data_IF_084550437483
#
_entry.id   IF_084550437483
#
_cell.length_a   1.000
_cell.length_b   1.000
_cell.length_c   1.000
_cell.angle_alpha   90.00
_cell.angle_beta   90.00
_cell.angle_gamma   90.00
#
_symmetry.space_group_name_H-M   'P 1'
#
loop_
_entity.id
_entity.type
_entity.pdbx_description
1 polymer ?
#
# COMPACT_ATOMS: atom_id res chain seq x y z
N UNK A 1 -2.88 20.12 -13.61
CA UNK A 1 -4.41 19.99 -13.13
C UNK A 1 -4.87 18.55 -13.58
N UNK A 2 -5.70 18.06 -12.59
CA UNK A 2 -5.87 16.82 -12.40
C UNK A 2 -7.64 16.62 -13.83
N UNK A 3 -7.52 16.03 -14.99
CA UNK A 3 -9.27 15.71 -15.87
C UNK A 3 -9.47 14.84 -15.42
N UNK A 4 -10.44 14.31 -15.60
CA UNK A 4 -11.06 13.00 -15.83
C UNK A 4 -10.56 12.03 -14.94
N UNK A 5 -10.45 12.04 -13.64
CA UNK A 5 -9.68 11.45 -12.41
C UNK A 5 -8.37 10.76 -13.28
N UNK A 6 -7.75 11.19 -14.05
CA UNK A 6 -6.29 10.84 -14.91
C UNK A 6 -5.34 12.04 -14.25
N UNK A 7 -4.41 11.33 -13.50
CA UNK A 7 -2.45 12.11 -13.56
C UNK A 7 -2.16 11.24 -14.89
N UNK A 8 -0.64 12.18 -15.16
CA UNK A 8 -0.04 11.57 -16.04
C UNK A 8 1.72 10.86 -15.54
N UNK A 9 1.80 9.75 -16.29
CA UNK A 9 3.47 9.50 -15.40
C UNK A 9 4.44 10.53 -15.16
N UNK A 10 4.45 11.58 -15.21
CA UNK A 10 5.13 12.85 -15.24
C UNK A 10 4.72 13.44 -13.75
N UNK A 11 3.55 13.51 -13.91
CA UNK A 11 2.37 14.45 -12.41
C UNK A 11 2.79 13.35 -11.32
N UNK A 12 2.61 12.29 -11.53
CA UNK A 12 2.92 10.90 -10.60
C UNK A 12 4.29 10.91 -9.95
N UNK A 13 5.69 11.05 -11.29
CA UNK A 13 6.96 11.01 -10.76
C UNK A 13 7.49 12.28 -10.07
N UNK A 14 6.87 13.25 -10.54
CA UNK A 14 6.99 14.81 -9.81
C UNK A 14 6.70 14.85 -8.19
N UNK A 15 5.59 14.40 -7.88
CA UNK A 15 4.80 14.41 -6.70
C UNK A 15 4.71 13.17 -6.06
N UNK A 16 5.40 11.89 -6.66
CA UNK A 16 5.39 11.06 -5.54
C UNK A 16 6.47 10.87 -4.33
N UNK A 17 7.28 12.10 -4.12
CA UNK A 17 8.10 12.04 -2.83
C UNK A 17 7.11 12.29 -1.75
N UNK A 18 6.50 13.39 -2.24
CA UNK A 18 5.61 14.71 -1.10
C UNK A 18 4.16 13.88 -0.87
N UNK A 19 3.99 12.69 -1.34
CA UNK A 19 2.66 11.73 -1.42
C UNK A 19 4.03 10.81 -0.20
N UNK A 20 4.91 10.18 -0.53
CA UNK A 20 5.67 9.27 0.20
C UNK A 20 6.11 9.25 2.02
N UNK A 21 6.39 11.10 1.76
CA UNK A 21 6.55 11.55 3.10
C UNK A 21 5.49 11.42 3.66
N UNK A 22 4.15 11.95 2.66
CA UNK A 22 2.88 11.64 3.91
C UNK A 22 2.38 10.49 4.17
N UNK A 23 2.51 9.34 3.28
CA UNK A 23 2.90 7.90 3.61
C UNK A 23 3.49 7.68 5.07
N UNK A 24 4.56 7.61 4.79
CA UNK A 24 5.84 7.23 5.82
C UNK A 24 4.95 8.14 7.70
N UNK A 25 4.57 9.64 7.07
CA UNK A 25 4.49 9.96 8.56
C UNK A 25 3.22 9.33 9.02
N UNK A 26 2.02 8.95 8.60
CA UNK A 26 0.80 8.96 8.37
C UNK A 26 0.00 6.84 8.61
N UNK A 27 1.19 6.38 8.26
CA UNK A 27 0.85 4.69 7.77
C UNK A 27 0.97 4.26 9.42
N UNK A 28 -0.57 3.78 9.59
CA UNK A 28 -0.24 3.02 11.13
C UNK A 28 -1.68 2.36 11.28
N UNK A 29 -1.59 1.47 12.05
CA UNK A 29 -2.78 0.36 12.09
C UNK A 29 -3.67 1.56 13.23
N UNK A 30 -5.24 1.13 12.67
CA UNK A 30 -6.40 1.51 13.52
C UNK A 30 -6.66 0.85 14.50
N UNK A 31 -6.42 0.59 15.98
CA UNK A 31 -6.67 -0.25 16.93
C UNK A 31 -8.31 -0.35 16.99
N UNK A 32 -8.15 -1.79 16.81
CA UNK A 32 -9.18 -2.93 16.61
C UNK A 32 -9.60 -2.90 17.49
N UNK A 33 -11.27 -2.44 18.21
CA UNK A 33 -11.77 -2.62 19.41
C UNK A 33 -12.36 -4.09 19.22
N UNK A 34 -11.38 -4.94 19.20
CA UNK A 34 -11.72 -6.20 20.06
C UNK A 34 -12.82 -5.94 21.23
N UNK A 35 -14.21 -7.09 21.51
CA UNK A 35 -14.76 -6.86 22.45
C UNK A 35 -13.61 -7.85 24.07
N UNK A 36 -12.56 -8.33 23.81
CA UNK A 36 -11.76 -8.79 24.65
C UNK A 36 -10.10 -8.44 24.86
N UNK A 37 -9.94 -7.08 25.17
CA UNK A 37 -8.43 -6.74 25.33
C UNK A 37 -8.35 -5.63 23.90
N UNK A 38 -7.96 -4.32 24.28
CA UNK A 38 -6.93 -3.84 22.59
C UNK A 38 -6.24 -4.48 22.48
N UNK A 39 -6.07 -4.63 21.18
CA UNK A 39 -5.29 -5.24 20.09
C UNK A 39 -4.32 -4.89 19.96
N UNK A 40 -2.88 -5.78 20.55
CA UNK A 40 -1.48 -4.71 20.93
C UNK A 40 -0.43 -4.65 19.64
N UNK A 41 -1.61 -5.17 18.59
CA UNK A 41 -0.50 -5.23 17.01
C UNK A 41 0.15 -3.56 16.83
N UNK A 42 1.15 -3.97 16.54
CA UNK A 42 2.05 -2.99 16.32
C UNK A 42 2.31 -2.95 14.09
N UNK A 43 2.96 -1.88 13.83
CA UNK A 43 2.88 -1.36 12.28
C UNK A 43 4.21 -0.91 12.44
N UNK A 44 5.38 -1.25 12.07
CA UNK A 44 6.67 -1.00 11.90
C UNK A 44 7.08 -0.77 10.52
N UNK A 45 7.42 0.51 9.86
CA UNK A 45 8.06 0.86 8.80
C UNK A 45 9.63 0.34 9.04
N UNK A 46 10.01 -0.89 8.05
CA UNK A 46 11.12 -1.29 8.20
C UNK A 46 12.40 -1.06 7.20
N UNK A 47 11.78 -0.72 5.82
CA UNK A 47 12.48 0.27 5.04
C UNK A 47 11.91 0.84 3.64
N UNK A 48 12.17 1.63 3.41
CA UNK A 48 11.38 2.32 2.09
C UNK A 48 12.36 2.74 1.53
N UNK A 49 12.63 2.63 0.08
CA UNK A 49 13.61 3.39 -1.30
C UNK A 49 12.42 3.92 -2.48
N UNK A 50 13.00 4.69 -2.94
CA UNK A 50 12.70 4.70 -4.52
C UNK A 50 13.78 4.42 -5.34
N UNK A 51 13.15 3.62 -5.92
CA UNK A 51 14.03 3.59 -7.62
C UNK A 51 13.39 4.00 -8.95
N UNK A 52 14.81 4.59 -9.28
CA UNK A 52 14.32 5.06 -10.87
C UNK A 52 15.16 4.25 -12.10
N UNK A 53 13.93 3.86 -12.85
CA UNK A 53 14.38 2.89 -13.94
C UNK A 53 14.63 3.58 -14.99
N UNK A 54 16.06 3.58 -15.96
CA UNK A 54 16.15 4.19 -17.01
C UNK A 54 15.51 3.38 -18.12
N UNK A 55 14.28 4.15 -18.71
CA UNK A 55 14.01 3.66 -20.18
C UNK A 55 14.91 3.85 -21.13
N UNK A 56 15.26 3.17 -21.83
CA UNK A 56 16.07 3.04 -23.01
C UNK A 56 14.86 4.09 -24.25
N UNK A 57 14.04 4.10 -23.56
CA UNK A 57 13.18 5.09 -24.59
C UNK A 57 12.86 6.42 -23.69
N UNK A 58 12.97 7.58 -24.50
CA UNK A 58 13.04 9.10 -24.24
C UNK A 58 12.30 9.64 -23.65
N UNK A 59 10.96 9.40 -23.38
CA UNK A 59 9.97 9.82 -23.21
C UNK A 59 8.98 9.43 -21.90
N UNK A 60 9.36 8.10 -21.05
CA UNK A 60 9.18 8.44 -20.20
C UNK A 60 10.36 7.25 -18.61
N UNK A 61 10.50 8.35 -17.78
CA UNK A 61 11.11 7.80 -16.96
C UNK A 61 10.19 6.93 -15.81
N UNK A 62 11.00 5.73 -15.70
CA UNK A 62 9.78 4.85 -14.70
C UNK A 62 10.61 5.20 -13.61
N UNK A 63 9.33 5.26 -12.41
CA UNK A 63 9.65 5.39 -11.10
C UNK A 63 9.04 4.36 -10.05
N UNK A 64 9.45 3.69 -9.25
CA UNK A 64 8.45 3.27 -7.99
C UNK A 64 9.42 3.20 -6.71
N UNK A 65 8.40 3.54 -5.51
CA UNK A 65 8.74 3.13 -4.44
C UNK A 65 8.37 1.87 -3.82
N UNK A 66 9.31 1.18 -3.12
CA UNK A 66 9.35 0.29 -2.18
C UNK A 66 9.24 0.29 -0.91
N UNK A 67 8.14 0.12 -0.14
CA UNK A 67 7.84 0.32 1.42
C UNK A 67 8.15 -1.30 2.25
N UNK A 68 8.95 -2.03 2.80
CA UNK A 68 8.77 -3.03 4.12
C UNK A 68 8.01 -2.33 5.32
N UNK A 69 6.95 -3.12 5.42
CA UNK A 69 6.27 -2.98 6.87
C UNK A 69 6.05 -4.49 7.54
N UNK A 70 6.34 -4.41 8.76
CA UNK A 70 6.72 -5.57 9.80
C UNK A 70 4.63 -5.18 10.74
N UNK A 71 3.96 -6.00 10.76
CA UNK A 71 3.28 -6.46 11.64
C UNK A 71 3.20 -7.10 12.41
N UNK A 72 3.33 -6.75 13.58
CA UNK A 72 3.37 -7.44 15.04
C UNK A 72 2.65 -7.51 16.13
N UNK A 73 2.36 -8.58 17.10
CA UNK A 73 1.78 -8.56 18.07
C UNK A 73 2.29 -9.30 19.25
N UNK A 74 2.17 -8.93 20.21
CA UNK A 74 2.82 -9.39 21.16
C UNK A 74 2.42 -10.39 21.80
N UNK A 75 1.28 -11.04 21.77
CA UNK A 75 0.91 -12.47 21.43
C UNK A 75 0.93 -13.52 20.41
N UNK A 76 1.64 -13.34 19.35
CA UNK A 76 1.83 -14.10 18.74
C UNK A 76 3.22 -14.54 18.04
N UNK A 77 3.22 -15.40 17.69
CA UNK A 77 4.61 -16.07 17.41
C UNK A 77 5.48 -15.90 16.21
N UNK A 78 4.62 -15.18 15.40
CA UNK A 78 5.05 -14.33 13.88
C UNK A 78 4.63 -12.96 13.79
N UNK A 79 5.46 -12.62 12.95
CA UNK A 79 5.38 -11.25 12.31
C UNK A 79 4.87 -11.87 10.62
N UNK A 80 3.75 -10.38 10.59
CA UNK A 80 3.34 -10.36 9.16
C UNK A 80 4.53 -9.34 8.07
N UNK A 81 5.43 -9.40 7.95
CA UNK A 81 5.96 -8.66 6.47
C UNK A 81 5.22 -8.60 5.40
N UNK A 82 5.41 -7.22 4.85
CA UNK A 82 4.49 -6.41 3.95
C UNK A 82 5.51 -6.19 3.08
N UNK A 83 6.04 -6.25 1.91
CA UNK A 83 6.79 -5.71 0.08
C UNK A 83 5.65 -4.99 -0.04
N UNK A 84 5.51 -3.68 -0.30
CA UNK A 84 4.70 -3.03 -1.27
C UNK A 84 5.29 -2.08 -1.87
N UNK A 85 4.87 -1.92 -3.78
CA UNK A 85 5.54 -1.26 -4.52
C UNK A 85 4.13 -0.14 -4.66
N UNK A 86 4.75 1.58 -4.91
CA UNK A 86 4.11 2.14 -5.25
C UNK A 86 4.38 2.64 -7.08
N UNK A 87 3.67 2.28 -7.72
CA UNK A 87 4.30 2.70 -9.17
C UNK A 87 2.84 3.33 -9.95
N UNK A 88 3.32 3.64 -11.62
CA UNK A 88 2.66 3.96 -12.34
C UNK A 88 2.14 3.34 -13.84
N UNK A 89 0.95 2.79 -13.87
CA UNK A 89 0.59 1.99 -15.39
C UNK A 89 0.31 3.01 -16.33
N UNK A 90 1.40 3.08 -17.52
CA UNK A 90 0.30 4.03 -18.24
C UNK A 90 -0.65 3.77 -19.47
N UNK A 91 -0.70 2.61 -19.65
CA UNK A 91 -1.76 1.77 -20.36
C UNK A 91 -3.34 2.15 -19.81
N UNK A 92 -3.39 1.84 -17.79
CA UNK A 92 -4.23 2.62 -17.13
C UNK A 92 -4.50 4.20 -16.86
N UNK A 93 -3.07 5.00 -17.20
CA UNK A 93 -3.07 5.70 -16.67
C UNK A 93 -3.57 6.33 -14.93
N UNK A 94 -3.50 5.64 -14.03
CA UNK A 94 -3.63 5.38 -13.14
C UNK A 94 -2.08 5.03 -11.84
N UNK A 95 -1.80 5.25 -10.90
CA UNK A 95 -0.81 4.87 -9.80
C UNK A 95 -1.57 3.26 -9.71
N UNK A 96 -0.85 2.25 -9.44
CA UNK A 96 -0.45 0.87 -9.19
C UNK A 96 0.02 0.35 -7.69
N UNK A 97 -0.25 -0.44 -6.99
CA UNK A 97 0.27 -1.21 -6.03
C UNK A 97 0.23 -2.48 -6.65
N UNK A 98 1.18 -3.67 -6.65
CA UNK A 98 1.94 -4.86 -5.99
C UNK A 98 2.65 -5.19 -4.80
N UNK A 99 2.39 -5.98 -4.15
CA UNK A 99 2.85 -6.15 -2.21
C UNK A 99 3.43 -7.71 -2.56
N UNK A 100 4.19 -8.05 -2.12
CA UNK A 100 4.22 -9.40 -1.50
C UNK A 100 4.72 -9.59 -0.10
N UNK A 101 3.68 -11.20 0.40
CA UNK A 101 3.64 -10.95 2.33
C UNK A 101 4.58 -11.88 2.64
N UNK A 102 4.90 -11.89 3.84
CA UNK A 102 6.02 -13.35 4.27
C UNK A 102 5.61 -13.45 5.31
N UNK A 103 5.65 -14.75 6.01
CA UNK A 103 5.68 -14.79 7.63
C UNK A 103 7.07 -15.29 8.17
N UNK A 104 7.17 -14.40 9.11
CA UNK A 104 8.64 -14.34 9.76
C UNK A 104 8.22 -14.79 10.80
N UNK A 105 8.86 -16.48 10.90
CA UNK A 105 8.75 -17.05 12.26
C UNK A 105 9.84 -16.49 13.11
N UNK A 106 10.76 -15.89 13.37
CA UNK A 106 11.48 -15.08 14.19
C UNK A 106 10.83 -14.48 15.54
N UNK A 107 11.24 -14.62 16.59
CA UNK A 107 10.61 -14.44 17.70
C UNK A 107 11.52 -13.28 18.07
N UNK A 108 12.56 -12.51 16.81
CA UNK A 108 12.82 -11.20 17.24
C UNK A 108 12.25 -10.27 17.31
N UNK A 109 12.48 -9.57 18.75
CA UNK A 109 11.88 -8.57 19.31
C UNK A 109 12.59 -7.01 19.07
N UNK A 110 13.61 -7.84 18.64
CA UNK A 110 15.04 -6.79 18.43
C UNK A 110 14.90 -6.14 16.90
N UNK A 111 14.32 -5.91 16.11
CA UNK A 111 14.25 -5.48 14.82
C UNK A 111 14.90 -6.07 14.12
N UNK A 112 15.83 -7.22 14.11
CA UNK A 112 16.85 -7.74 12.82
C UNK A 112 15.74 -9.37 12.49
N UNK A 113 15.00 -8.76 11.40
CA UNK A 113 14.51 -9.81 10.82
C UNK A 113 15.40 -10.63 10.50
N UNK A 114 15.58 -11.61 10.33
CA UNK A 114 16.35 -12.90 10.38
C UNK A 114 15.84 -13.91 8.85
N UNK A 115 15.78 -13.09 7.72
CA UNK A 115 15.83 -13.03 6.41
C UNK A 115 15.37 -14.66 5.97
N UNK A 116 16.41 -15.53 6.88
CA UNK A 116 16.45 -17.10 6.62
C UNK A 116 14.88 -17.76 7.35
N UNK A 117 14.56 -17.28 7.98
CA UNK A 117 13.30 -17.45 8.71
C UNK A 117 11.95 -16.93 7.67
N UNK A 118 11.88 -16.51 7.20
CA UNK A 118 11.10 -15.22 6.21
C UNK A 118 10.22 -16.59 5.64
N UNK A 119 9.39 -16.98 5.54
CA UNK A 119 8.65 -18.06 4.35
C UNK A 119 7.44 -17.23 3.53
N UNK A 120 7.54 -16.84 2.49
CA UNK A 120 6.64 -16.24 1.51
C UNK A 120 5.29 -17.01 1.29
N UNK A 121 4.21 -16.07 1.35
CA UNK A 121 2.79 -16.26 1.16
C UNK A 121 2.83 -15.94 0.21
N UNK A 122 1.86 -17.36 -0.64
CA UNK A 122 1.64 -17.55 -1.83
C UNK A 122 0.06 -17.68 -2.37
N UNK A 123 -0.48 -17.48 -1.49
CA UNK A 123 -2.28 -17.50 -1.16
C UNK A 123 -2.70 -16.76 -0.92
N UNK A 124 -4.29 -16.07 -1.23
CA UNK A 124 -4.86 -15.04 -0.68
C UNK A 124 -5.41 -15.61 0.69
N UNK A 125 -5.70 -17.06 0.53
CA UNK A 125 -6.62 -17.67 1.76
C UNK A 125 -5.09 -17.51 3.16
N UNK A 126 -4.08 -18.19 2.38
CA UNK A 126 -2.60 -17.67 3.67
C UNK A 126 -2.58 -16.17 4.12
N UNK A 127 -2.49 -15.42 3.01
CA UNK A 127 -2.65 -13.97 3.70
C UNK A 127 -3.48 -13.67 4.66
N UNK A 128 -4.71 -14.19 4.07
CA UNK A 128 -6.27 -13.47 4.72
C UNK A 128 -5.78 -14.09 6.46
N UNK A 129 -5.40 -15.24 6.31
CA UNK A 129 -5.47 -16.22 8.15
C UNK A 129 -4.32 -15.64 8.47
N UNK A 130 -2.76 -15.06 8.14
CA UNK A 130 -2.04 -14.51 8.61
C UNK A 130 -2.18 -12.89 9.39
N UNK A 131 -2.98 -12.45 8.31
CA UNK A 131 -3.35 -11.20 8.65
C UNK A 131 -4.46 -10.89 10.00
N UNK A 132 -5.07 -11.85 9.85
CA UNK A 132 -5.96 -12.05 10.88
C UNK A 132 -6.17 -12.55 12.32
N UNK A 133 -4.97 -13.39 12.01
CA UNK A 133 -4.12 -13.87 13.25
C UNK A 133 -3.47 -12.99 13.90
N UNK A 134 -2.81 -11.81 12.21
CA UNK A 134 -1.77 -10.85 13.30
C UNK A 134 -2.27 -9.74 14.11
N UNK A 135 -3.69 -9.43 14.01
CA UNK A 135 -4.85 -8.67 14.71
C UNK A 135 -5.37 -9.02 15.70
N UNK A 136 -5.55 -10.71 15.51
CA UNK A 136 -6.43 -11.39 16.50
C UNK A 136 -7.45 -10.98 16.48
N UNK A 137 -7.93 -10.98 15.00
CA UNK A 137 -9.46 -10.67 14.93
C UNK A 137 -10.04 -12.01 14.22
N UNK A 138 -11.03 -12.60 14.36
CA UNK A 138 -12.31 -13.65 13.71
C UNK A 138 -11.75 -13.24 12.05
N UNK A 139 -11.82 -14.48 11.07
CA UNK A 139 -11.36 -14.60 9.87
C UNK A 139 -12.84 -14.43 9.21
N UNK A 140 -14.00 -13.98 9.70
CA UNK A 140 -14.93 -14.15 9.10
C UNK A 140 -15.25 -12.58 7.88
N UNK A 141 -14.31 -11.89 8.29
CA UNK A 141 -14.05 -10.61 7.24
C UNK A 141 -12.86 -11.07 6.20
N UNK A 142 -13.43 -10.60 4.78
CA UNK A 142 -12.54 -10.24 3.40
C UNK A 142 -12.40 -9.24 3.65
N UNK A 143 -11.28 -9.58 2.70
CA UNK A 143 -9.92 -8.03 2.46
C UNK A 143 -10.90 -7.55 1.11
N UNK A 144 -10.22 -6.44 1.03
CA UNK A 144 -11.10 -5.57 0.71
C UNK A 144 -11.41 -5.48 -0.98
N UNK A 145 -10.85 -5.15 -1.91
CA UNK A 145 -10.83 -5.77 -3.28
C UNK A 145 -9.67 -7.12 -3.79
N UNK A 146 -10.46 -7.36 -4.44
CA UNK A 146 -9.92 -8.90 -4.67
C UNK A 146 -8.30 -8.72 -5.78
N UNK A 147 -8.02 -9.52 -5.08
CA UNK A 147 -6.26 -9.36 -5.17
C UNK A 147 -5.72 -11.00 -6.30
N UNK A 148 -5.01 -10.46 -7.24
CA UNK A 148 -4.71 -11.67 -7.99
C UNK A 148 -3.19 -11.67 -8.25
N UNK A 149 -2.60 -12.80 -8.07
CA UNK A 149 -1.47 -12.83 -8.32
C UNK A 149 -0.68 -13.12 -9.94
N UNK A 150 0.56 -11.78 -10.29
CA UNK A 150 1.39 -12.16 -11.11
C UNK A 150 2.38 -11.55 -11.14
N UNK A 151 3.11 -11.17 -11.95
CA UNK A 151 4.37 -10.53 -12.16
C UNK A 151 4.54 -9.15 -11.95
N UNK A 152 5.77 -8.82 -11.10
CA UNK A 152 5.66 -7.08 -11.02
C UNK A 152 5.76 -6.21 -12.16
N UNK A 153 5.24 -5.37 -12.97
CA UNK A 153 5.06 -4.61 -14.40
C UNK A 153 6.73 -4.25 -14.54
N UNK A 154 7.44 -3.70 -13.28
CA UNK A 154 8.45 -3.03 -13.03
C UNK A 154 9.93 -3.82 -12.80
N UNK A 155 9.08 -4.68 -11.92
CA UNK A 155 10.16 -5.32 -11.48
C UNK A 155 10.43 -6.87 -12.44
N UNK A 156 11.27 -7.23 -12.45
CA UNK A 156 11.30 -8.49 -13.54
C UNK A 156 11.87 -9.53 -12.58
N UNK A 157 12.05 -10.05 -11.49
CA UNK A 157 12.66 -10.91 -10.57
C UNK A 157 11.72 -12.41 -11.21
N UNK A 158 11.63 -13.37 -10.88
CA UNK A 158 10.97 -14.29 -10.77
C UNK A 158 9.60 -14.65 -9.93
N UNK A 159 9.55 -13.63 -9.06
CA UNK A 159 9.02 -13.72 -7.98
C UNK A 159 7.84 -13.17 -8.20
N UNK A 160 6.37 -13.51 -7.42
CA UNK A 160 4.81 -13.50 -7.92
C UNK A 160 4.62 -12.28 -6.77
N UNK A 161 3.77 -11.58 -6.93
CA UNK A 161 3.56 -10.30 -6.42
C UNK A 161 1.27 -10.58 -6.08
N UNK A 162 1.21 -10.45 -5.04
CA UNK A 162 -0.17 -9.70 -5.21
C UNK A 162 -0.59 -8.55 -6.13
N UNK A 163 -1.67 -8.23 -6.63
CA UNK A 163 -1.62 -6.76 -7.47
C UNK A 163 -3.39 -6.55 -7.29
N UNK A 164 -3.74 -5.44 -7.26
CA UNK A 164 -5.47 -4.98 -7.46
C UNK A 164 -5.12 -4.55 -9.00
N UNK A 165 -6.10 -5.83 -9.47
CA UNK A 165 -6.10 -4.72 -11.13
C UNK A 165 -6.84 -3.72 -11.50
N UNK A 166 -6.65 -2.48 -12.11
CA UNK A 166 -5.94 -1.37 -12.19
C UNK A 166 -7.63 -0.85 -12.85
N UNK A 167 -8.18 -1.75 -13.92
CA UNK A 167 -9.05 -1.64 -14.87
C UNK A 167 -10.30 -0.81 -14.10
N UNK A 168 -10.46 -0.66 -13.23
CA UNK A 168 -11.91 -0.03 -12.28
C UNK A 168 -10.99 1.64 -11.56
N UNK A 169 -10.02 1.26 -11.25
CA UNK A 169 -9.42 2.50 -10.54
C UNK A 169 -9.42 4.11 -11.05
N UNK A 170 -9.59 4.03 -12.96
CA UNK A 170 -9.67 5.28 -13.06
C UNK A 170 -11.06 6.06 -12.69
N UNK A 171 -12.45 4.84 -13.04
CA UNK A 171 -13.52 5.46 -13.34
C UNK A 171 -14.03 5.36 -11.62
N UNK A 172 -13.76 4.73 -10.43
CA UNK A 172 -13.84 5.00 -9.63
C UNK A 172 -12.98 6.73 -8.91
N UNK A 173 -12.16 6.23 -8.90
CA UNK A 173 -10.86 7.88 -8.42
C UNK A 173 -11.80 9.24 -9.18
N UNK A 174 -12.38 9.16 -10.50
CA UNK A 174 -13.55 9.68 -11.02
C UNK A 174 -14.93 9.88 -10.31
N UNK A 175 -15.46 9.61 -10.06
CA UNK A 175 -16.70 8.93 -8.93
C UNK A 175 -16.07 9.92 -7.59
N UNK A 176 -15.31 9.44 -6.61
CA UNK A 176 -14.91 9.83 -5.31
C UNK A 176 -14.34 11.50 -5.79
N UNK A 177 -13.88 11.95 -7.15
CA UNK A 177 -13.63 13.56 -6.92
C UNK A 177 -14.66 14.02 -7.59
N UNK A 178 -15.93 13.71 -7.71
CA UNK A 178 -16.59 14.43 -8.53
C UNK A 178 -17.82 14.74 -7.32
N UNK A 179 -17.67 13.72 -6.69
CA UNK A 179 -18.87 13.73 -5.41
C UNK A 179 -18.35 14.52 -4.00
N UNK A 180 -17.10 14.33 -3.77
CA UNK A 180 -16.57 15.23 -2.99
C UNK A 180 -15.96 16.63 -3.13
N UNK A 181 -16.22 17.33 -4.13
CA UNK A 181 -15.65 18.12 -4.38
C UNK A 181 -13.99 18.40 -3.80
N UNK A 182 -13.07 17.16 -3.38
CA UNK A 182 -11.73 17.04 -3.10
C UNK A 182 -10.81 17.97 -3.73
N UNK A 183 -10.89 18.47 -5.03
CA UNK A 183 -9.86 18.82 -5.76
C UNK A 183 -10.42 20.78 -5.90
N UNK A 184 -10.23 21.21 -4.87
CA UNK A 184 -10.28 22.74 -5.52
C UNK A 184 -9.69 23.13 -5.99
N UNK A 185 -10.36 24.41 -7.23
CA UNK A 185 -9.40 24.87 -8.57
C UNK A 185 -8.87 25.80 -8.08
N UNK A 186 -8.13 26.24 -6.21
CA UNK A 186 -7.69 26.55 -6.23
C UNK A 186 -6.37 26.18 -5.89
N UNK A 187 -5.99 24.58 -5.50
CA UNK A 187 -5.00 23.95 -5.17
C UNK A 187 -4.32 24.00 -6.26
N UNK A 188 -2.82 23.99 -5.78
CA UNK A 188 -1.91 23.58 -6.72
C UNK A 188 -1.79 22.27 -6.92
N UNK A 189 -1.29 22.19 -8.69
CA UNK A 189 -0.79 21.09 -9.14
C UNK A 189 -0.46 19.77 -7.92
N UNK A 190 0.69 20.34 -7.26
CA UNK A 190 1.18 19.09 -6.20
C UNK A 190 -0.20 18.96 -5.11
N UNK A 191 -0.84 19.69 -4.72
CA UNK A 191 -1.46 19.33 -3.78
C UNK A 191 -2.50 17.85 -4.38
N UNK A 192 -3.01 18.86 -5.46
CA UNK A 192 -4.69 18.04 -6.05
C UNK A 192 -3.95 16.36 -6.73
N UNK A 193 -2.28 16.89 -6.92
CA UNK A 193 -2.09 14.93 -6.73
C UNK A 193 -1.78 14.06 -6.06
N UNK A 194 -1.46 14.72 -4.53
CA UNK A 194 -1.11 14.05 -3.46
C UNK A 194 -2.48 13.85 -3.01
N UNK A 195 -3.33 14.93 -2.91
CA UNK A 195 -5.44 14.42 -2.55
C UNK A 195 -5.27 13.16 -3.45
N UNK A 196 -5.17 12.86 -4.58
CA UNK A 196 -5.67 12.11 -5.76
C UNK A 196 -4.60 10.96 -5.28
N UNK A 197 -3.61 11.17 -4.88
CA UNK A 197 -2.78 9.48 -4.42
C UNK A 197 -3.54 9.09 -3.06
N UNK A 198 -3.46 9.99 -2.05
CA UNK A 198 -4.09 10.04 -0.54
C UNK A 198 -5.57 8.79 -1.32
N UNK A 199 -6.65 9.52 -2.00
CA UNK A 199 -7.71 8.57 -2.05
C UNK A 199 -7.87 7.41 -2.77
N UNK A 200 -6.56 7.31 -4.08
CA UNK A 200 -6.01 6.27 -4.48
C UNK A 200 -5.61 5.05 -3.33
N UNK A 201 -4.58 5.65 -2.58
CA UNK A 201 -4.22 4.82 -1.82
C UNK A 201 -5.36 3.96 -0.57
N UNK A 202 -6.14 5.10 -0.13
CA UNK A 202 -7.49 4.42 0.71
C UNK A 202 -8.17 3.38 0.39
N UNK A 203 -8.46 3.43 -1.35
CA UNK A 203 -9.30 2.46 -2.00
C UNK A 203 -8.69 0.99 -2.89
N UNK A 204 -7.66 1.26 -3.24
CA UNK A 204 -7.08 0.02 -4.00
C UNK A 204 -5.04 -0.23 -3.52
N UNK A 205 -5.09 0.50 -2.71
CA UNK A 205 -3.56 0.24 -2.19
C UNK A 205 -3.85 -0.50 -0.55
N UNK A 206 -2.66 -0.54 0.30
CA UNK A 206 -2.68 -1.25 1.51
C UNK A 206 -3.93 -0.94 2.24
N UNK A 207 -4.27 0.34 2.31
CA UNK A 207 -5.55 1.22 3.04
C UNK A 207 -6.97 0.56 2.57
N UNK A 208 -7.23 -0.32 1.21
CA UNK A 208 -8.30 -0.80 0.39
C UNK A 208 -7.88 -2.29 0.52
N UNK A 209 -6.94 -2.40 1.00
CA UNK A 209 -6.64 -4.17 1.03
C UNK A 209 -6.91 -4.69 2.56
N UNK A 210 -6.49 -3.72 3.03
CA UNK A 210 -6.04 -4.32 4.66
C UNK A 210 -6.83 -3.08 5.48
N UNK A 211 -8.26 -2.89 6.04
CA UNK A 211 -9.06 -2.07 6.42
C UNK A 211 -8.81 -1.76 7.99
N UNK A 212 -7.48 -2.40 8.66
CA UNK A 212 -6.67 -2.11 9.55
C UNK A 212 -5.72 -1.01 9.43
N UNK A 213 -5.32 -1.25 8.41
CA UNK A 213 -4.33 -0.07 7.86
C UNK A 213 -4.66 1.30 7.20
N UNK A 214 -4.03 2.25 8.08
CA UNK A 214 -4.41 4.12 7.48
C UNK A 214 -3.52 4.45 7.28
N UNK A 215 -4.04 5.56 6.51
CA UNK A 215 -3.00 6.83 6.15
C UNK A 215 -4.18 8.25 6.85
N UNK A 216 -5.41 8.18 7.64
CA UNK A 216 -5.46 9.02 7.64
C UNK A 216 -4.56 10.12 9.17
N UNK A 217 -4.35 11.23 8.87
CA UNK A 217 -3.69 12.11 10.05
C UNK A 217 -4.47 11.48 11.98
N UNK A 218 -4.05 11.91 12.62
CA UNK A 218 -4.24 11.92 13.92
C UNK A 218 -4.90 13.11 13.72
N UNK A 219 -5.90 13.56 14.50
CA UNK A 219 -6.04 14.83 15.47
C UNK A 219 -5.02 14.74 16.46
N UNK A 220 -4.13 15.67 16.27
CA UNK A 220 -3.39 15.50 17.24
C UNK A 220 -4.17 15.85 18.61
N UNK A 221 -3.65 14.79 19.75
CA UNK A 221 -4.05 15.51 20.83
C UNK A 221 -3.91 16.44 21.45
#
# INVERSE_FOLDING_TARGET
MIKDGKISNYQFNKHIDEFNELLLRNLRLIPSYSKSGGSDANLDIINNYKKELNSNTKNSKKTYILTRICLSGSYLPNCLLIDFTLSYDDFYMVPVLYFRAFKDNSKSTSGNIDETRVTPIVSTEELVSNYYSVLGLSSDSNLGPTVTLDSHHLITDSSVWFYVHPCETLHRLREFMEADNCLLPCDSEQLQVVKYLSIWYATYSLGGIFPSISLRPTSQP
#
